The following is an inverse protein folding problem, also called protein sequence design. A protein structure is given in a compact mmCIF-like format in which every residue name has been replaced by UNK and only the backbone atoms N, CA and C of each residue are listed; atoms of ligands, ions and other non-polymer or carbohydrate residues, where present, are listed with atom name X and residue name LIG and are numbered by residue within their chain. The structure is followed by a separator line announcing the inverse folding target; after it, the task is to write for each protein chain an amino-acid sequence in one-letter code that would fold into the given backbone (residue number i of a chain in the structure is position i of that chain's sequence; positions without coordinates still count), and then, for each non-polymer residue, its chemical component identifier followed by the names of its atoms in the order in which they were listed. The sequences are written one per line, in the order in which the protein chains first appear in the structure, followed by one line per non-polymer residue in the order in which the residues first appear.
data_IF_260340281848
#
_entry.id   IF_260340281848
#
_cell.length_a   1.000
_cell.length_b   1.000
_cell.length_c   1.000
_cell.angle_alpha   90.00
_cell.angle_beta   90.00
_cell.angle_gamma   90.00
#
_symmetry.space_group_name_H-M   'P 1'
#
loop_
_entity.id
_entity.type
_entity.pdbx_description
1 polymer ?
#
# COMPACT_ATOMS: atom_id res chain seq x y z
N UNK A 1 -9.61 -23.23 -24.08
CA UNK A 1 -10.36 -22.09 -24.05
C UNK A 1 -9.88 -21.26 -23.22
N UNK A 2 -9.15 -20.20 -24.21
CA UNK A 2 -8.33 -18.98 -23.28
C UNK A 2 -9.52 -17.98 -23.18
N UNK A 3 -9.52 -17.48 -22.13
CA UNK A 3 -10.03 -16.49 -21.49
C UNK A 3 -9.31 -15.22 -20.75
N UNK A 4 -9.16 -14.06 -21.20
CA UNK A 4 -9.21 -13.05 -21.27
C UNK A 4 -7.76 -12.19 -19.93
N UNK A 5 -6.76 -11.27 -21.24
CA UNK A 5 -5.68 -10.23 -21.13
C UNK A 5 -5.37 -9.82 -19.70
N UNK A 6 -4.46 -10.50 -19.09
CA UNK A 6 -3.60 -10.28 -18.03
C UNK A 6 -2.75 -9.24 -18.22
N UNK A 7 -3.75 -7.58 -18.32
CA UNK A 7 -2.55 -6.17 -18.62
C UNK A 7 -1.95 -6.37 -17.66
N UNK A 8 -0.18 -6.70 -18.39
CA UNK A 8 0.91 -6.44 -17.93
C UNK A 8 1.52 -5.98 -16.55
N UNK A 9 0.93 -6.36 -15.35
CA UNK A 9 0.85 -5.64 -14.00
C UNK A 9 2.51 -6.39 -13.55
N UNK A 10 3.02 -5.09 -13.70
CA UNK A 10 4.44 -5.17 -13.13
C UNK A 10 4.52 -5.38 -10.90
N UNK A 11 3.24 -5.26 -10.04
CA UNK A 11 2.99 -6.08 -8.83
C UNK A 11 1.87 -6.54 -8.79
N UNK A 12 1.29 -7.45 -7.60
CA UNK A 12 0.47 -8.18 -7.16
C UNK A 12 -0.05 -8.22 -5.89
N UNK A 13 -1.40 -8.03 -5.27
CA UNK A 13 -1.50 -8.13 -4.34
C UNK A 13 -2.28 -9.41 -3.91
N UNK A 14 -1.40 -9.93 -3.16
CA UNK A 14 -1.14 -11.28 -2.46
C UNK A 14 -2.30 -11.82 -1.45
N UNK A 15 -2.59 -12.59 -1.02
CA UNK A 15 -3.40 -13.05 0.22
C UNK A 15 -2.38 -13.73 1.41
N UNK A 16 -1.47 -13.66 1.87
CA UNK A 16 -0.64 -14.25 2.80
C UNK A 16 -1.24 -14.22 4.02
N UNK A 17 -1.15 -15.84 4.61
CA UNK A 17 -2.00 -16.77 5.64
C UNK A 17 -2.06 -15.91 7.15
N UNK A 18 -0.69 -15.13 7.33
CA UNK A 18 -0.83 -14.43 8.78
C UNK A 18 -0.82 -12.95 8.89
N UNK A 19 -1.02 -12.63 7.57
CA UNK A 19 -0.32 -11.05 7.38
C UNK A 19 -1.73 -10.27 6.49
N UNK A 20 -2.79 -11.06 6.08
CA UNK A 20 -3.89 -10.35 5.19
C UNK A 20 -3.34 -10.20 3.95
N UNK A 21 -3.36 -9.01 3.40
CA UNK A 21 -2.96 -8.57 1.46
C UNK A 21 -2.14 -7.79 1.86
N UNK A 22 -0.76 -9.02 0.86
CA UNK A 22 0.48 -7.83 0.81
C UNK A 22 0.82 -8.20 -0.62
N UNK A 23 1.59 -6.39 -0.89
CA UNK A 23 2.11 -6.03 -2.04
C UNK A 23 3.28 -7.28 -2.53
N UNK A 24 3.51 -7.96 -3.74
CA UNK A 24 4.37 -8.58 -3.91
C UNK A 24 4.82 -8.29 -5.61
N UNK A 25 5.91 -7.97 -5.63
CA UNK A 25 6.68 -7.50 -7.27
C UNK A 25 6.73 -8.76 -8.06
N UNK A 26 5.56 -8.69 -8.85
CA UNK A 26 5.69 -9.76 -10.62
C UNK A 26 6.94 -10.09 -11.52
N UNK A 27 8.16 -8.96 -10.82
CA UNK A 27 9.21 -8.86 -11.42
C UNK A 27 10.16 -8.79 -10.94
N UNK A 28 11.63 -8.90 -11.63
CA UNK A 28 12.68 -8.19 -10.54
C UNK A 28 12.62 -6.83 -10.63
N UNK A 29 12.97 -6.20 -9.73
CA UNK A 29 12.62 -4.64 -9.51
C UNK A 29 14.11 -4.48 -9.29
N UNK A 30 15.05 -3.02 -10.32
CA UNK A 30 16.56 -2.83 -9.98
C UNK A 30 16.40 -2.06 -8.52
N UNK A 31 17.81 -1.98 -8.70
CA UNK A 31 18.04 -1.28 -6.38
C UNK A 31 18.21 0.31 -7.11
N UNK A 32 17.38 0.80 -6.16
CA UNK A 32 16.69 2.34 -6.21
C UNK A 32 14.98 2.24 -6.88
N UNK A 33 14.35 1.41 -7.27
CA UNK A 33 13.32 1.26 -7.74
C UNK A 33 12.15 2.15 -6.85
N UNK A 34 11.96 3.61 -6.80
CA UNK A 34 11.04 4.19 -6.06
C UNK A 34 9.63 3.43 -6.48
N UNK A 35 9.05 3.50 -5.48
CA UNK A 35 7.25 3.14 -4.80
C UNK A 35 6.95 4.71 -4.75
N UNK A 36 5.63 4.80 -5.02
CA UNK A 36 4.26 6.34 -4.73
C UNK A 36 3.85 5.59 -4.00
N UNK A 37 3.62 5.96 -2.59
CA UNK A 37 2.55 5.49 -1.85
C UNK A 37 1.58 6.98 -1.68
N UNK A 38 0.49 6.82 -2.64
CA UNK A 38 -0.69 8.19 -2.82
C UNK A 38 -1.95 7.83 -1.45
N UNK A 39 -2.70 9.21 -1.30
CA UNK A 39 -3.75 8.99 -0.86
C UNK A 39 -4.31 10.66 -0.49
N UNK A 40 -5.61 10.74 0.05
CA UNK A 40 -5.93 11.60 0.80
C UNK A 40 -5.28 12.15 1.76
N UNK A 41 -4.98 13.44 1.31
CA UNK A 41 -4.66 14.28 2.58
C UNK A 41 -5.36 14.75 3.76
N UNK A 42 -5.38 14.54 4.95
CA UNK A 42 -6.61 14.57 5.66
C UNK A 42 -5.76 14.80 7.13
N UNK A 43 -6.67 16.07 8.14
CA UNK A 43 -6.13 16.30 9.14
C UNK A 43 -5.77 15.09 10.13
N UNK A 44 -4.78 14.83 10.94
CA UNK A 44 -4.68 13.59 11.61
C UNK A 44 -5.79 13.23 12.90
N UNK A 45 -6.60 14.27 13.04
CA UNK A 45 -7.73 14.20 14.22
C UNK A 45 -9.19 13.74 13.37
N UNK A 46 -9.19 14.06 11.82
CA UNK A 46 -10.02 13.78 11.02
C UNK A 46 -10.02 12.46 10.43
N UNK A 47 -8.50 11.76 11.04
CA UNK A 47 -8.51 9.93 10.35
C UNK A 47 -9.05 9.35 11.52
N UNK A 48 -10.26 8.27 11.23
CA UNK A 48 -10.60 7.36 12.41
C UNK A 48 -9.58 6.55 13.09
N UNK A 49 -9.68 6.05 13.79
CA UNK A 49 -8.48 5.31 14.33
C UNK A 49 -8.00 3.72 14.00
N UNK A 50 -9.28 3.43 12.80
CA UNK A 50 -8.96 2.41 12.31
C UNK A 50 -7.89 2.80 10.73
N UNK A 51 -8.38 3.69 10.38
CA UNK A 51 -7.68 4.51 8.55
C UNK A 51 -6.35 4.59 9.78
N UNK A 52 -6.12 5.11 10.87
CA UNK A 52 -4.61 5.96 11.12
C UNK A 52 -3.99 4.39 11.17
N UNK A 53 -4.40 3.11 11.52
CA UNK A 53 -3.73 2.19 11.38
C UNK A 53 -2.99 1.81 10.01
N UNK A 54 -3.06 2.45 8.75
CA UNK A 54 -2.88 2.12 7.14
C UNK A 54 -2.55 3.67 6.98
N UNK A 55 -3.06 4.72 7.30
CA UNK A 55 -2.38 6.36 7.13
C UNK A 55 -0.91 6.93 7.38
N UNK A 56 -0.24 7.33 6.99
CA UNK A 56 0.99 7.63 7.30
C UNK A 56 1.11 8.50 7.78
N UNK A 57 1.65 9.24 8.62
CA UNK A 57 2.18 10.53 9.80
C UNK A 57 2.96 11.51 8.20
N UNK A 58 2.42 12.18 7.83
CA UNK A 58 2.94 13.54 7.54
C UNK A 58 3.20 14.59 8.72
N UNK A 59 4.43 15.46 7.72
CA UNK A 59 4.40 16.97 8.61
C UNK A 59 3.66 17.83 9.10
N UNK A 60 3.62 18.34 10.04
CA UNK A 60 2.71 19.26 10.83
C UNK A 60 1.00 18.85 11.23
N UNK A 61 1.19 17.34 11.37
CA UNK A 61 -0.22 16.89 12.00
C UNK A 61 -1.14 16.14 11.19
N UNK A 62 -0.61 16.56 9.92
CA UNK A 62 -1.38 16.15 8.87
C UNK A 62 -0.90 14.06 8.61
N UNK A 63 -2.32 13.34 7.87
CA UNK A 63 -1.74 12.15 7.76
C UNK A 63 -2.61 12.01 5.71
N UNK A 64 -1.33 10.87 5.45
CA UNK A 64 -1.38 10.38 4.46
C UNK A 64 -2.49 9.24 4.19
N UNK A 65 -3.83 9.64 3.93
CA UNK A 65 -4.84 8.38 3.81
C UNK A 65 -5.15 7.49 2.71
N UNK A 66 -4.80 6.40 2.21
CA UNK A 66 -4.79 5.64 1.38
C UNK A 66 -5.71 4.73 0.96
N UNK A 67 -6.73 4.31 2.36
CA UNK A 67 -7.69 3.74 2.56
C UNK A 67 -8.72 3.60 1.09
N UNK A 68 -8.93 5.09 0.71
CA UNK A 68 -9.99 5.00 0.17
C UNK A 68 -9.86 5.01 -1.64
N UNK A 69 -8.33 4.96 -1.86
CA UNK A 69 -7.66 4.99 -3.04
C UNK A 69 -7.70 3.92 -3.52
N UNK A 70 -8.21 2.94 -4.10
CA UNK A 70 -8.10 1.36 -4.61
C UNK A 70 -6.42 1.41 -5.48
N UNK A 71 -6.76 2.25 -5.85
CA UNK A 71 -5.37 2.02 -6.91
C UNK A 71 -3.88 2.22 -6.30
N UNK A 72 -3.78 3.20 -4.80
CA UNK A 72 -2.38 3.10 -4.01
C UNK A 72 -2.27 1.70 -3.77
N UNK A 73 -1.81 0.81 -4.21
CA UNK A 73 -1.13 -0.44 -3.90
C UNK A 73 0.19 -0.68 -3.03
N UNK A 74 0.82 0.76 -2.56
CA UNK A 74 1.61 0.49 -1.73
C UNK A 74 0.94 0.58 -0.31
N UNK A 75 0.02 0.41 0.38
CA UNK A 75 -0.58 0.80 1.50
C UNK A 75 -0.97 -0.90 1.46
N UNK A 76 -0.57 -1.80 1.19
CA UNK A 76 -0.34 -3.37 1.20
C UNK A 76 1.10 -3.97 1.21
N UNK A 77 2.25 -2.44 0.94
CA UNK A 77 3.40 -3.36 1.50
C UNK A 77 3.55 -3.37 2.87
N UNK A 78 3.87 -4.45 3.79
CA UNK A 78 4.41 -4.79 4.92
C UNK A 78 5.82 -4.15 5.33
N UNK A 79 5.48 -3.13 6.42
CA UNK A 79 6.24 -2.48 7.14
C UNK A 79 6.55 -3.54 8.90
N UNK A 80 7.37 -4.31 8.37
CA UNK A 80 7.54 -5.26 9.61
C UNK A 80 8.28 -4.27 10.44
N UNK A 81 7.85 -4.04 11.61
CA UNK A 81 8.70 -2.97 13.00
C UNK A 81 10.35 -3.89 12.56
N UNK A 82 11.13 -2.76 13.63
CA UNK A 82 12.37 -3.66 13.80
C UNK A 82 12.42 -4.96 14.47
N UNK A 83 11.76 -5.06 15.13
CA UNK A 83 11.15 -6.09 15.81
C UNK A 83 10.34 -7.52 15.16
N UNK A 84 10.35 -7.26 14.48
CA UNK A 84 9.04 -8.23 13.46
C UNK A 84 9.47 -8.97 12.71
#
# INVERSE_FOLDING_TARGET
MATGTAANTWRQVVKHPKAGKVLVAARQLPKGYKLALWGMRKPKKSVSKKAQEWAFDILNGWMLDPTSCRGSLAQFCACPGPSE
#
